data_IF_158006640755
#
_entry.id   IF_158006640755
#
_cell.length_a   1.000
_cell.length_b   1.000
_cell.length_c   1.000
_cell.angle_alpha   90.00
_cell.angle_beta   90.00
_cell.angle_gamma   90.00
#
_symmetry.space_group_name_H-M   'P 1'
#
loop_
_entity.id
_entity.type
_entity.pdbx_description
1 polymer ?
#
# COMPACT_ATOMS: atom_id res chain seq x y z
N UNK A 1 26.81 10.91 -12.68
CA UNK A 1 26.38 9.94 -12.94
C UNK A 1 25.38 10.94 -14.51
N UNK A 2 25.86 9.67 -16.00
CA UNK A 2 24.99 10.69 -16.80
C UNK A 2 23.55 10.24 -16.84
N UNK A 3 22.76 11.49 -17.35
CA UNK A 3 21.48 11.37 -18.04
C UNK A 3 21.02 10.12 -18.46
N UNK A 4 21.59 9.69 -19.50
CA UNK A 4 21.33 8.16 -19.93
C UNK A 4 21.28 7.58 -19.21
N UNK A 5 22.40 6.81 -18.42
CA UNK A 5 22.09 6.52 -17.25
C UNK A 5 21.38 5.97 -16.32
N UNK A 6 20.76 7.20 -15.90
CA UNK A 6 19.40 7.53 -14.63
C UNK A 6 18.19 7.08 -15.67
N UNK A 7 17.82 7.37 -16.70
CA UNK A 7 16.81 7.02 -17.71
C UNK A 7 16.80 5.40 -17.67
N UNK A 8 17.67 4.91 -18.05
CA UNK A 8 17.61 3.30 -18.39
C UNK A 8 17.54 3.00 -16.52
N UNK A 9 17.96 3.50 -15.80
CA UNK A 9 17.69 3.05 -14.35
C UNK A 9 15.85 3.13 -14.24
N UNK A 10 15.27 4.64 -14.38
CA UNK A 10 14.36 4.52 -14.96
C UNK A 10 13.08 3.85 -15.18
N UNK A 11 13.62 3.20 -16.47
CA UNK A 11 12.60 2.41 -17.36
C UNK A 11 13.11 0.85 -16.46
N UNK A 12 14.43 0.58 -15.63
CA UNK A 12 14.31 -0.55 -15.25
C UNK A 12 13.19 -0.84 -14.26
N UNK A 13 13.27 0.58 -13.45
CA UNK A 13 12.24 -0.18 -12.41
C UNK A 13 10.91 0.26 -12.57
N UNK A 14 10.45 0.71 -13.82
CA UNK A 14 9.05 0.71 -13.92
C UNK A 14 8.68 -0.91 -15.02
N UNK A 15 10.01 -1.59 -15.44
CA UNK A 15 9.84 -2.53 -16.10
C UNK A 15 9.84 -3.10 -14.71
N UNK A 16 10.17 -3.54 -13.39
CA UNK A 16 10.10 -3.91 -12.86
C UNK A 16 8.93 -3.96 -11.70
N UNK A 17 8.32 -3.05 -12.06
CA UNK A 17 6.98 -2.75 -11.51
C UNK A 17 5.67 -3.39 -12.28
N UNK A 18 5.95 -3.51 -13.57
CA UNK A 18 4.85 -3.75 -14.30
C UNK A 18 4.89 -5.35 -14.70
N UNK A 19 6.16 -5.77 -14.70
CA UNK A 19 6.34 -7.72 -14.89
C UNK A 19 6.40 -8.23 -13.49
N UNK A 20 6.52 -8.29 -11.97
CA UNK A 20 6.39 -8.92 -11.63
C UNK A 20 5.19 -9.65 -10.93
N UNK A 21 5.46 -10.81 -10.73
CA UNK A 21 4.65 -12.03 -10.74
C UNK A 21 3.68 -11.35 -9.53
N UNK A 22 4.41 -11.19 -8.83
CA UNK A 22 3.44 -11.18 -6.89
C UNK A 22 3.93 -9.28 -6.21
N UNK A 23 3.12 -9.37 -5.43
CA UNK A 23 3.32 -8.03 -4.67
C UNK A 23 4.97 -7.76 -4.06
N UNK A 24 4.95 -8.92 -3.60
CA UNK A 24 6.55 -9.14 -2.44
C UNK A 24 7.76 -8.85 -3.18
N UNK A 25 7.32 -9.34 -4.73
CA UNK A 25 8.42 -9.25 -6.11
C UNK A 25 8.47 -7.84 -6.62
N UNK A 26 7.32 -7.34 -6.62
CA UNK A 26 7.45 -5.98 -7.16
C UNK A 26 8.15 -4.96 -6.02
N UNK A 27 7.60 -4.98 -4.88
CA UNK A 27 8.58 -4.53 -3.50
C UNK A 27 10.18 -4.44 -3.65
N UNK A 28 10.32 -5.73 -3.81
CA UNK A 28 11.68 -6.10 -3.63
C UNK A 28 12.66 -5.83 -4.83
N UNK A 29 12.30 -5.69 -6.60
CA UNK A 29 12.43 -5.17 -7.25
C UNK A 29 12.78 -3.84 -7.44
N UNK A 30 11.30 -3.26 -7.16
CA UNK A 30 11.67 -1.62 -7.27
C UNK A 30 12.63 -0.94 -6.25
N UNK A 31 12.64 -1.44 -5.04
CA UNK A 31 13.71 -1.17 -3.93
C UNK A 31 14.85 -1.19 -4.41
N UNK A 32 14.98 -2.41 -4.56
CA UNK A 32 16.98 -2.84 -5.11
C UNK A 32 17.47 -2.50 -6.07
N UNK A 33 16.47 -1.70 -7.08
CA UNK A 33 16.91 -1.22 -8.72
C UNK A 33 16.67 0.40 -8.35
N UNK A 34 16.11 1.07 -7.18
CA UNK A 34 15.56 2.27 -7.34
C UNK A 34 16.63 2.93 -6.39
N UNK A 35 17.23 1.93 -5.15
CA UNK A 35 18.60 1.81 -4.67
C UNK A 35 19.74 2.77 -5.28
N UNK A 36 19.68 2.16 -6.38
CA UNK A 36 20.78 2.33 -7.19
C UNK A 36 20.72 4.05 -7.75
N UNK A 37 19.44 4.84 -7.85
CA UNK A 37 18.78 5.88 -8.81
C UNK A 37 19.46 6.74 -7.21
N UNK A 38 18.62 6.62 -6.43
CA UNK A 38 18.31 7.19 -4.91
C UNK A 38 18.76 6.35 -4.06
N UNK A 39 20.04 7.05 -3.34
CA UNK A 39 20.69 5.78 -2.38
C UNK A 39 19.39 5.90 -0.95
N UNK A 40 19.59 4.91 -0.51
CA UNK A 40 18.36 4.87 0.49
C UNK A 40 19.14 3.84 1.90
N UNK A 41 18.74 4.27 3.37
CA UNK A 41 19.41 3.14 4.00
C UNK A 41 18.75 2.83 4.85
N UNK A 42 17.54 2.74 4.66
CA UNK A 42 16.27 2.02 4.89
C UNK A 42 15.45 2.37 4.56
N UNK A 43 13.66 1.27 4.26
CA UNK A 43 12.76 1.48 3.79
C UNK A 43 11.58 1.10 4.38
N UNK A 44 10.26 1.53 3.55
CA UNK A 44 8.96 0.89 4.04
C UNK A 44 7.93 0.70 2.90
N UNK A 45 7.70 0.10 2.35
CA UNK A 45 6.45 0.04 1.32
C UNK A 45 5.57 -1.10 1.74
N UNK A 46 4.35 -0.41 1.66
CA UNK A 46 2.69 -0.80 1.85
C UNK A 46 2.22 -0.77 0.77
N UNK A 47 1.14 -1.80 0.30
CA UNK A 47 0.46 -1.91 -0.66
C UNK A 47 -1.04 -1.46 0.04
N UNK A 48 -1.90 -0.43 -0.71
CA UNK A 48 -2.65 0.52 0.13
C UNK A 48 -4.24 0.05 -0.33
N UNK A 49 -5.43 -0.22 0.31
CA UNK A 49 -6.50 -0.03 0.01
C UNK A 49 -7.02 1.36 -0.59
N UNK A 50 -7.18 1.47 -1.69
CA UNK A 50 -7.28 2.56 -2.56
C UNK A 50 -8.07 3.86 -2.34
N UNK A 51 -9.13 3.85 -1.46
CA UNK A 51 -10.24 4.53 -0.94
C UNK A 51 -9.87 5.22 0.58
N UNK A 52 -8.92 4.29 1.13
CA UNK A 52 -8.75 5.05 2.86
C UNK A 52 -7.35 5.23 2.49
N UNK A 53 -6.46 4.55 1.91
CA UNK A 53 -4.79 4.54 2.54
C UNK A 53 -4.56 3.82 3.68
N UNK A 54 -5.14 3.03 3.97
CA UNK A 54 -5.14 1.91 4.80
C UNK A 54 -3.87 1.19 4.70
N UNK A 55 -2.77 0.65 5.19
CA UNK A 55 -1.47 -0.68 4.56
C UNK A 55 -2.57 -1.75 4.52
N UNK A 56 -2.11 -2.39 3.45
CA UNK A 56 -2.32 -4.48 3.32
C UNK A 56 -1.18 -4.75 2.69
N UNK A 57 -1.46 -6.08 2.47
CA UNK A 57 -0.48 -6.87 1.80
C UNK A 57 -0.83 -6.75 0.25
N UNK A 58 0.53 -6.35 -0.23
CA UNK A 58 1.78 -6.63 -0.07
C UNK A 58 2.79 -5.64 1.14
N UNK A 59 3.62 -6.04 1.80
CA UNK A 59 4.58 -5.30 2.51
C UNK A 59 6.25 -5.45 2.74
N UNK A 60 6.83 -4.85 2.54
CA UNK A 60 8.56 -5.01 2.40
C UNK A 60 9.07 -3.64 3.27
N UNK A 61 9.60 -4.05 4.33
CA UNK A 61 10.51 -2.90 5.38
C UNK A 61 11.47 -3.62 5.69
N UNK A 62 12.40 -2.83 5.03
CA UNK A 62 13.94 -2.52 5.41
C UNK A 62 14.74 -1.79 5.96
N UNK A 63 15.75 -2.84 6.82
CA UNK A 63 16.67 -1.90 7.95
C UNK A 63 16.24 -0.94 8.78
N UNK A 64 14.59 -1.19 9.28
CA UNK A 64 14.26 -0.79 10.36
C UNK A 64 14.35 -1.73 11.72
N UNK A 65 14.29 -1.17 13.02
CA UNK A 65 14.08 -2.38 14.01
C UNK A 65 12.62 -2.71 14.22
N UNK A 66 12.56 -4.38 14.28
CA UNK A 66 11.03 -5.15 14.55
C UNK A 66 10.45 -4.37 16.01
N UNK A 67 9.05 -4.51 15.83
CA UNK A 67 8.51 -4.64 16.73
C UNK A 67 7.36 -2.88 16.36
N UNK A 68 8.02 -2.18 15.94
CA UNK A 68 7.08 -0.74 15.61
C UNK A 68 6.09 -0.51 14.67
N UNK A 69 6.08 -1.78 13.95
CA UNK A 69 5.10 -1.54 12.82
C UNK A 69 3.68 -1.04 13.40
N UNK A 70 3.36 -1.75 14.43
CA UNK A 70 1.75 -1.37 15.24
C UNK A 70 2.34 0.25 15.20
N UNK A 71 3.13 0.59 16.26
CA UNK A 71 3.41 2.42 16.71
C UNK A 71 3.77 3.07 15.56
N UNK A 72 3.77 2.62 14.29
CA UNK A 72 3.77 3.87 13.29
C UNK A 72 2.80 3.68 12.37
N UNK A 73 1.58 2.74 12.44
CA UNK A 73 0.42 3.10 12.22
C UNK A 73 -0.23 3.39 12.57
N UNK A 74 0.12 3.33 13.98
CA UNK A 74 -1.27 4.71 15.42
C UNK A 74 -0.88 5.51 14.79
N UNK A 75 0.71 6.08 14.93
CA UNK A 75 1.06 7.50 14.55
C UNK A 75 0.55 8.21 13.51
N UNK A 76 0.70 7.15 12.81
CA UNK A 76 0.10 7.82 10.88
C UNK A 76 -1.01 8.17 11.03
N UNK A 77 -2.08 7.42 11.95
CA UNK A 77 -3.39 7.92 11.80
C UNK A 77 -3.80 8.93 12.80
N UNK A 78 -3.56 8.70 14.26
CA UNK A 78 -3.84 9.05 15.05
C UNK A 78 -3.03 10.30 15.94
N UNK A 79 -1.56 10.93 14.80
CA UNK A 79 -1.20 12.03 15.45
C UNK A 79 -0.78 13.13 13.99
N UNK A 80 -1.05 14.01 14.34
CA UNK A 80 -0.97 15.41 13.32
C UNK A 80 0.47 15.64 13.23
N UNK A 81 1.01 15.36 12.12
CA UNK A 81 2.11 15.59 11.61
C UNK A 81 2.76 15.87 10.24
N UNK A 82 3.92 16.66 9.31
CA UNK A 82 3.58 16.36 8.29
C UNK A 82 4.30 15.37 7.43
N UNK A 83 3.45 15.38 6.28
CA UNK A 83 3.48 13.97 4.91
C UNK A 83 2.98 12.77 5.61
N UNK A 84 2.08 13.11 6.36
CA UNK A 84 0.94 12.05 6.11
C UNK A 84 0.59 11.61 4.62
N UNK A 85 0.47 10.08 4.62
CA UNK A 85 -0.11 9.12 3.38
C UNK A 85 -1.15 10.06 3.00
N UNK A 86 -2.04 10.20 3.92
CA UNK A 86 -3.27 10.73 3.50
C UNK A 86 -3.56 12.17 3.34
N UNK A 87 -2.50 12.92 3.83
CA UNK A 87 -2.46 13.86 3.04
C UNK A 87 -1.64 14.39 1.48
N UNK A 88 -0.19 13.22 1.49
CA UNK A 88 0.48 13.55 0.58
C UNK A 88 -0.75 12.99 -0.63
N UNK A 89 -1.31 11.94 -0.33
CA UNK A 89 -2.29 11.43 -1.63
C UNK A 89 -3.19 12.47 -2.34
N UNK A 90 -3.09 13.60 -1.74
CA UNK A 90 -4.42 14.91 -1.98
C UNK A 90 -3.31 15.95 -2.67
N UNK A 91 -2.22 16.16 -2.62
CA UNK A 91 -1.33 16.67 -3.13
C UNK A 91 -0.76 16.45 -4.70
N UNK A 92 -0.49 17.52 -5.89
CA UNK A 92 -0.36 17.24 -6.91
C UNK A 92 1.27 16.39 -7.22
N UNK A 93 1.90 16.47 -6.37
CA UNK A 93 3.12 15.52 -6.64
C UNK A 93 3.53 14.28 -5.82
N UNK A 94 2.12 14.00 -4.62
CA UNK A 94 2.30 12.88 -3.84
C UNK A 94 3.79 12.53 -3.46
N UNK A 95 4.53 12.88 -2.87
CA UNK A 95 5.58 13.07 -3.19
C UNK A 95 6.58 14.30 -2.11
N UNK A 96 7.16 14.33 -0.82
CA UNK A 96 8.15 15.00 -0.41
C UNK A 96 9.20 14.74 0.78
N UNK A 97 9.66 15.64 1.35
CA UNK A 97 11.10 15.49 2.35
C UNK A 97 10.50 16.01 3.54
N UNK A 98 10.83 14.77 4.68
CA UNK A 98 10.84 15.58 6.23
C UNK A 98 11.50 16.42 6.24
N UNK A 99 12.52 16.83 5.46
CA UNK A 99 13.79 18.42 5.95
C UNK A 99 13.11 19.54 5.08
N UNK A 100 12.45 19.51 3.81
CA UNK A 100 11.54 20.06 3.58
C UNK A 100 10.65 20.67 3.66
N UNK A 101 9.49 20.07 4.14
CA UNK A 101 8.53 20.14 4.22
C UNK A 101 8.30 20.66 5.81
N UNK A 102 9.45 20.88 6.75
CA UNK A 102 9.62 20.86 8.36
C UNK A 102 10.41 22.43 8.59
N UNK A 103 10.92 22.74 6.80
CA UNK A 103 11.77 23.90 6.79
C UNK A 103 13.52 24.00 7.32
N UNK A 104 13.71 22.58 7.01
CA UNK A 104 14.93 22.17 7.46
C UNK A 104 15.21 21.73 9.57
N UNK A 105 13.56 21.97 9.91
CA UNK A 105 13.05 21.47 11.27
C UNK A 105 13.06 20.31 12.22
N UNK A 106 13.45 18.98 11.02
CA UNK A 106 13.00 17.74 11.49
C UNK A 106 11.83 17.35 12.75
N UNK A 107 12.82 18.15 13.75
CA UNK A 107 12.29 17.87 15.00
C UNK A 107 11.20 18.36 15.74
N UNK A 108 10.22 19.21 14.59
CA UNK A 108 9.08 19.79 14.67
C UNK A 108 7.93 18.61 14.64
N UNK A 109 8.30 16.93 13.22
CA UNK A 109 7.53 15.97 13.85
C UNK A 109 7.49 14.82 14.65
N UNK A 110 6.49 14.49 15.09
CA UNK A 110 6.62 13.64 16.10
C UNK A 110 7.29 12.17 15.58
N UNK A 111 6.87 11.75 14.31
CA UNK A 111 7.04 10.75 14.22
C UNK A 111 9.16 11.11 13.77
N UNK A 112 9.79 12.13 13.56
CA UNK A 112 10.94 12.31 13.42
C UNK A 112 11.78 12.07 14.31
N UNK A 113 11.02 12.76 16.03
CA UNK A 113 11.54 12.86 17.04
C UNK A 113 11.61 11.31 17.84
N UNK A 114 10.47 10.21 17.46
CA UNK A 114 10.29 9.31 18.40
C UNK A 114 10.51 7.66 17.49
N UNK A 115 10.63 8.16 15.95
CA UNK A 115 10.42 6.98 15.42
C UNK A 115 11.74 6.66 14.58
N UNK A 116 11.97 7.73 13.61
CA UNK A 116 13.52 8.13 13.27
C UNK A 116 14.88 8.37 13.87
N UNK A 117 14.80 9.19 14.32
CA UNK A 117 16.00 9.83 15.27
C UNK A 117 16.35 8.33 16.60
N UNK A 118 15.85 7.73 17.11
CA UNK A 118 16.08 6.81 17.92
C UNK A 118 16.87 5.25 17.21
N UNK A 119 16.05 4.98 15.86
CA UNK A 119 16.73 4.18 15.15
C UNK A 119 18.11 4.72 14.12
N UNK A 120 18.50 5.86 14.11
CA UNK A 120 19.87 6.55 13.48
C UNK A 120 19.61 7.35 12.36
N UNK A 121 18.40 7.43 11.89
CA UNK A 121 17.68 8.24 10.37
C UNK A 121 17.57 9.51 10.75
N UNK A 122 17.70 10.39 9.61
CA UNK A 122 17.73 12.18 9.91
C UNK A 122 16.87 12.74 8.81
N UNK A 123 16.37 11.68 7.98
CA UNK A 123 15.49 12.33 6.87
C UNK A 123 14.91 11.39 6.04
N UNK A 124 13.95 11.43 5.65
CA UNK A 124 12.98 10.49 5.04
C UNK A 124 12.43 11.26 3.92
N UNK A 125 12.56 10.48 2.40
CA UNK A 125 11.71 10.46 1.22
C UNK A 125 9.91 9.76 1.27
N UNK A 126 9.10 10.41 1.47
CA UNK A 126 7.27 10.10 1.34
C UNK A 126 6.80 9.36 -0.18
N UNK A 127 6.87 8.77 -0.84
CA UNK A 127 5.48 8.88 -1.69
C UNK A 127 4.36 8.05 -1.56
N UNK A 128 3.82 8.23 -2.22
CA UNK A 128 2.62 7.62 -2.52
C UNK A 128 2.58 7.61 -4.14
N UNK A 129 1.84 6.17 -4.25
CA UNK A 129 1.29 5.55 -5.60
C UNK A 129 0.52 5.83 -5.76
N UNK A 130 0.04 5.97 -7.16
CA UNK A 130 -1.38 6.78 -7.86
C UNK A 130 -1.89 6.38 -9.10
N UNK A 131 -2.65 5.55 -9.15
CA UNK A 131 -4.03 5.59 -10.75
C UNK A 131 -5.15 6.56 -10.87
N UNK A 132 -5.30 6.95 -11.48
CA UNK A 132 -6.53 7.93 -11.45
C UNK A 132 -6.67 8.77 -9.81
N UNK A 133 -8.22 8.62 -9.38
CA UNK A 133 -8.11 9.32 -8.08
C UNK A 133 -7.80 8.21 -6.58
N UNK A 134 -7.58 6.91 -6.98
CA UNK A 134 -6.87 5.29 -6.24
C UNK A 134 -5.17 5.30 -6.15
N UNK A 135 -5.29 5.60 -4.39
CA UNK A 135 -3.82 5.17 -3.45
C UNK A 135 -3.13 3.67 -4.04
N UNK A 136 -2.73 3.41 -4.68
CA UNK A 136 -2.23 1.64 -4.26
C UNK A 136 -1.13 1.16 -3.65
N UNK A 137 -0.22 2.34 -2.68
CA UNK A 137 0.30 2.18 -2.40
C UNK A 137 1.51 2.98 -1.90
N UNK A 138 2.28 2.93 -0.66
CA UNK A 138 2.98 4.39 -0.32
C UNK A 138 4.52 3.59 0.20
N UNK A 139 5.35 4.52 0.35
CA UNK A 139 6.82 4.49 0.31
C UNK A 139 6.88 5.55 1.63
N UNK A 140 8.20 5.33 2.76
CA UNK A 140 8.91 5.96 3.11
C UNK A 140 10.63 5.50 2.98
N UNK A 141 11.39 5.99 2.49
CA UNK A 141 12.50 6.07 2.43
C UNK A 141 13.67 6.52 2.89
N UNK A 142 14.36 5.92 4.35
CA UNK A 142 14.96 6.54 5.24
C UNK A 142 16.46 6.40 4.74
N UNK A 143 17.17 8.06 5.38
CA UNK A 143 18.25 8.23 5.40
C UNK A 143 19.02 8.41 6.44
N UNK A 144 19.88 7.98 7.13
CA UNK A 144 20.72 8.26 7.85
C UNK A 144 21.28 9.72 8.38
N UNK A 145 21.17 9.81 9.61
CA UNK A 145 21.82 11.11 10.00
C UNK A 145 23.12 11.69 9.68
N UNK A 146 24.13 11.02 9.35
CA UNK A 146 25.71 11.14 8.84
C UNK A 146 25.28 11.00 7.40
N UNK A 147 24.45 11.10 6.41
CA UNK A 147 24.13 10.74 5.34
C UNK A 147 23.80 12.08 4.32
N UNK A 148 23.99 12.50 3.32
CA UNK A 148 23.20 13.69 2.32
C UNK A 148 21.62 13.65 2.14
N UNK A 149 20.90 14.75 3.01
CA UNK A 149 19.21 14.96 2.78
C UNK A 149 19.00 14.10 0.88
N UNK A 150 17.98 13.88 1.25
CA UNK A 150 16.88 13.80 0.26
C UNK A 150 16.76 14.97 -0.67
N UNK A 151 17.38 15.46 -1.76
CA UNK A 151 17.14 15.98 -2.79
C UNK A 151 15.74 16.51 -4.01
N UNK A 152 15.71 17.42 -4.47
CA UNK A 152 14.38 18.10 -5.60
C UNK A 152 14.91 16.94 -6.90
N UNK A 153 15.85 16.46 -6.96
CA UNK A 153 15.82 15.19 -7.94
C UNK A 153 14.95 14.13 -7.23
N UNK A 154 15.74 13.61 -6.01
CA UNK A 154 15.05 12.25 -5.18
C UNK A 154 13.47 12.12 -5.39
N UNK A 155 12.82 13.35 -5.23
CA UNK A 155 11.80 13.47 -5.10
C UNK A 155 10.95 13.32 -6.71
N UNK A 156 11.45 14.22 -7.73
CA UNK A 156 11.05 13.91 -8.88
C UNK A 156 11.45 12.56 -9.68
N UNK A 157 12.41 12.16 -9.10
CA UNK A 157 12.60 10.37 -9.55
C UNK A 157 11.50 9.81 -9.33
N UNK A 158 11.49 9.79 -8.29
CA UNK A 158 10.10 8.71 -7.00
C UNK A 158 8.65 9.06 -7.47
N UNK A 159 8.54 10.84 -7.98
CA UNK A 159 7.13 11.05 -8.53
C UNK A 159 7.18 10.52 -10.08
N UNK A 160 7.73 10.73 -10.55
CA UNK A 160 7.87 10.12 -12.19
C UNK A 160 7.83 8.22 -12.26
N UNK A 161 7.74 7.68 -11.10
CA UNK A 161 7.80 6.05 -10.77
C UNK A 161 6.53 5.94 -10.36
N UNK A 162 5.65 6.64 -9.76
CA UNK A 162 4.83 6.46 -9.15
C UNK A 162 3.57 6.07 -9.93
N UNK A 163 3.21 6.26 -11.01
CA UNK A 163 1.83 5.66 -11.68
C UNK A 163 1.95 4.22 -11.99
N UNK A 164 3.49 3.63 -12.70
CA UNK A 164 4.18 2.62 -13.07
C UNK A 164 4.24 1.49 -11.62
N UNK A 165 4.98 2.11 -10.60
CA UNK A 165 4.15 1.32 -9.29
C UNK A 165 2.92 0.91 -9.00
N UNK A 166 1.92 2.24 -8.97
CA UNK A 166 0.50 1.85 -8.55
C UNK A 166 -0.40 1.04 -10.28
N UNK A 167 0.25 1.31 -10.99
CA UNK A 167 -0.44 0.07 -12.21
C UNK A 167 -0.25 -1.36 -11.67
N UNK A 168 1.05 -1.27 -11.30
CA UNK A 168 1.91 -3.25 -11.34
C UNK A 168 0.82 -3.44 -10.10
N UNK A 169 0.48 -2.65 -8.79
CA UNK A 169 0.55 -2.87 -7.94
C UNK A 169 -1.45 -3.58 -8.28
N UNK A 170 -2.17 -2.46 -8.67
CA UNK A 170 -3.09 -2.19 -9.06
C UNK A 170 -3.58 -3.63 -10.28
N UNK A 171 -2.92 -4.13 -10.91
CA UNK A 171 -3.07 -5.54 -12.08
C UNK A 171 -3.03 -6.77 -10.88
N UNK A 172 -1.88 -6.92 -10.09
CA UNK A 172 -1.33 -7.85 -9.16
C UNK A 172 -2.98 -8.23 -8.17
N UNK A 173 -3.50 -6.79 -7.59
CA UNK A 173 -4.59 -7.06 -7.08
C UNK A 173 -6.04 -7.66 -7.58
N UNK A 174 -6.14 -6.94 -8.99
CA UNK A 174 -7.15 -7.23 -10.28
C UNK A 174 -6.69 -9.25 -10.12
N UNK A 175 -5.52 -9.74 -10.57
CA UNK A 175 -5.39 -11.19 -10.69
C UNK A 175 -5.93 -11.96 -9.30
N UNK A 176 -5.12 -11.27 -8.29
CA UNK A 176 -5.63 -11.93 -7.00
C UNK A 176 -7.16 -11.99 -6.76
N UNK A 177 -8.22 -10.80 -7.21
CA UNK A 177 -9.29 -11.04 -7.08
C UNK A 177 -10.08 -11.89 -8.16
N UNK A 178 -9.37 -11.93 -9.60
CA UNK A 178 -10.27 -13.18 -10.18
C UNK A 178 -9.97 -14.39 -10.01
N UNK A 179 -8.43 -14.75 -9.32
CA UNK A 179 -8.12 -15.93 -8.72
C UNK A 179 -9.23 -16.51 -7.74
N UNK A 180 -9.38 -15.62 -6.66
CA UNK A 180 -10.47 -15.77 -5.84
C UNK A 180 -11.73 -15.81 -5.94
N UNK A 181 -12.42 -15.67 -6.76
CA UNK A 181 -13.68 -16.06 -7.74
C UNK A 181 -13.49 -17.42 -8.16
N UNK A 182 -12.59 -17.56 -9.10
CA UNK A 182 -12.46 -18.83 -9.66
C UNK A 182 -12.33 -20.00 -9.06
N UNK A 183 -11.41 -19.70 -7.88
CA UNK A 183 -11.39 -20.62 -6.68
C UNK A 183 -12.44 -21.20 -5.79
N UNK A 184 -13.69 -20.57 -5.69
CA UNK A 184 -14.48 -20.21 -4.79
C UNK A 184 -14.42 -19.82 -3.75
N UNK A 185 -13.32 -18.79 -3.47
CA UNK A 185 -12.85 -18.47 -2.17
C UNK A 185 -13.22 -17.34 -1.86
N UNK A 186 -14.09 -16.56 -2.73
CA UNK A 186 -15.01 -15.40 -2.41
C UNK A 186 -16.36 -15.85 -1.87
N UNK A 187 -17.08 -15.57 -1.05
CA UNK A 187 -18.57 -15.62 -0.53
C UNK A 187 -19.32 -14.61 -0.98
N UNK A 188 -20.34 -15.18 -1.99
CA UNK A 188 -21.55 -13.99 -2.02
C UNK A 188 -22.81 -14.09 -1.28
N UNK A 189 -23.29 -12.85 -0.28
CA UNK A 189 -24.83 -12.84 0.23
C UNK A 189 -25.40 -12.04 -0.70
N UNK A 190 -26.68 -12.08 -0.80
CA UNK A 190 -27.42 -11.05 -1.26
C UNK A 190 -28.39 -11.10 -0.75
N UNK A 191 -29.01 -9.57 -0.26
CA UNK A 191 -30.25 -9.01 0.86
C UNK A 191 -30.49 -8.44 -0.14
N UNK A 192 -32.06 -8.13 0.69
CA UNK A 192 -33.15 -7.00 -0.13
C UNK A 192 -33.13 -6.11 0.24
N UNK A 193 -33.89 -4.89 0.17
CA UNK A 193 -33.95 -3.47 0.91
C UNK A 193 -34.33 -3.31 2.06
N UNK A 194 -34.81 -4.39 2.84
CA UNK A 194 -34.67 -4.17 4.27
C UNK A 194 -33.87 -4.77 5.17
N UNK A 195 -32.84 -5.70 4.36
CA UNK A 195 -31.43 -6.08 5.12
C UNK A 195 -32.05 -7.53 5.50
N UNK A 196 -32.92 -8.28 4.67
CA UNK A 196 -33.06 -9.73 4.83
C UNK A 196 -32.17 -10.51 4.03
N UNK A 197 -31.37 -11.58 4.25
CA UNK A 197 -31.13 -12.16 3.61
C UNK A 197 -31.95 -13.31 2.34
N UNK A 198 -31.29 -12.94 1.11
CA UNK A 198 -32.16 -14.08 -0.20
C UNK A 198 -31.75 -15.08 -0.48
N UNK A 199 -30.07 -14.95 -0.23
CA UNK A 199 -29.36 -16.07 -0.91
C UNK A 199 -27.91 -16.10 -0.37
N UNK A 200 -26.96 -17.63 -0.50
CA UNK A 200 -25.64 -17.07 -0.11
C UNK A 200 -25.34 -18.21 -1.13
N UNK A 201 -23.87 -18.64 -1.09
CA UNK A 201 -23.13 -19.33 -2.05
C UNK A 201 -23.13 -20.76 -0.49
N UNK A 202 -21.86 -21.20 -1.21
CA UNK A 202 -21.16 -22.66 -0.79
C UNK A 202 -20.00 -21.74 0.38
N UNK A 203 -19.01 -20.85 -0.42
CA UNK A 203 -18.41 -20.42 -0.23
C UNK A 203 -18.57 -19.25 0.98
N UNK A 204 -19.84 -18.57 1.00
CA UNK A 204 -20.26 -17.22 2.54
C UNK A 204 -20.72 -18.16 2.95
N UNK A 205 -21.16 -19.21 3.02
CA UNK A 205 -21.68 -20.76 3.87
C UNK A 205 -20.50 -21.15 4.88
N UNK A 206 -19.20 -21.49 3.95
CA UNK A 206 -18.44 -21.64 5.22
C UNK A 206 -17.39 -20.78 6.13
N UNK A 207 -16.99 -19.46 5.16
CA UNK A 207 -16.51 -18.01 5.86
C UNK A 207 -17.26 -18.05 6.99
N UNK A 208 -18.69 -17.96 6.89
CA UNK A 208 -19.19 -17.21 8.19
C UNK A 208 -19.26 -18.98 9.01
N UNK A 209 -19.41 -19.84 8.82
CA UNK A 209 -19.07 -20.87 9.97
C UNK A 209 -17.83 -20.51 10.76
N UNK A 210 -16.76 -20.69 9.76
CA UNK A 210 -15.07 -19.29 10.41
C UNK A 210 -15.43 -18.64 11.10
N UNK A 211 -16.20 -17.46 10.68
CA UNK A 211 -16.14 -16.05 11.22
C UNK A 211 -17.15 -15.66 12.51
N UNK A 212 -18.22 -16.48 12.52
CA UNK A 212 -19.45 -16.56 13.82
C UNK A 212 -19.65 -17.70 13.95
N UNK A 213 -19.12 -18.69 13.84
CA UNK A 213 -19.42 -19.98 14.22
C UNK A 213 -20.88 -20.82 13.36
N UNK A 214 -21.15 -21.77 13.66
CA UNK A 214 -22.41 -22.58 13.16
C UNK A 214 -23.36 -22.39 13.60
N UNK A 215 -23.94 -21.04 14.27
CA UNK A 215 -25.12 -20.12 14.90
C UNK A 215 -25.68 -19.75 13.91
N UNK A 216 -25.04 -18.85 13.34
CA UNK A 216 -25.87 -18.35 12.00
C UNK A 216 -27.00 -18.33 11.48
N UNK A 217 -28.11 -18.97 12.11
CA UNK A 217 -29.38 -19.31 11.73
C UNK A 217 -30.14 -17.25 11.11
N UNK A 218 -29.56 -17.20 9.43
CA UNK A 218 -30.46 -16.90 8.89
C UNK A 218 -31.41 -17.49 8.52
N UNK A 219 -33.29 -17.31 8.67
CA UNK A 219 -34.11 -17.95 8.25
C UNK A 219 -34.12 -17.91 6.99
N UNK A 220 -33.46 -19.13 5.97
CA UNK A 220 -34.22 -18.85 5.01
C UNK A 220 -35.47 -19.44 4.36
N UNK A 221 -36.43 -18.56 4.10
CA UNK A 221 -37.78 -19.16 3.60
C UNK A 221 -37.82 -19.72 2.09
N UNK A 222 -37.07 -21.22 2.03
CA UNK A 222 -37.44 -22.01 1.28
C UNK A 222 -39.16 -21.74 0.71
N UNK A 223 -38.83 -20.77 -0.42
CA UNK A 223 -39.54 -20.80 -1.40
C UNK A 223 -39.80 -22.13 -2.22
N UNK A 224 -40.30 -23.15 -2.01
CA UNK A 224 -39.60 -23.90 -3.16
C UNK A 224 -40.89 -23.93 -4.20
N UNK A 225 -39.86 -23.63 -5.68
CA UNK A 225 -40.34 -24.03 -6.88
C UNK A 225 -40.27 -25.60 -7.20
N UNK A 226 -41.78 -25.83 -6.90
CA UNK A 226 -41.92 -27.30 -7.44
C UNK A 226 -41.73 -26.62 -9.25
N UNK A 227 -41.10 -27.99 -10.18
CA UNK A 227 -40.82 -28.00 -11.28
C UNK A 227 -42.31 -28.49 -11.75
N UNK A 228 -42.31 -27.10 -13.14
CA UNK A 228 -43.99 -27.30 -13.94
C UNK A 228 -43.51 -28.82 -14.81
N UNK A 229 -44.08 -29.93 -15.01
CA UNK A 229 -44.22 -31.10 -15.86
C UNK A 229 -45.29 -30.37 -17.08
N UNK A 230 -44.71 -30.38 -17.98
CA UNK A 230 -45.12 -30.58 -19.74
C UNK A 230 -44.12 -30.90 -20.27
#
# INVERSE_FOLDING_TARGET
MTLRTVEFGLDAVQDAALSAGSGEELFEQVSSRLRRIIPFDGATWFATVPSTVLATLPVRVENIEDGHCDTFWEREHQVEDVLLFRDLARTRSGVGTLHQETAGAPERSARAREFLHPQGYGDELRGVFRTGSSTWGVVGLLREQKRPRFTQRDTRVLSNLGSAIADGLRRLAARRADAAVEDGALGTLLYDTDGRMLSRDAAASHWLGELVGHEWGGTTTESGVAPRQS
#
